data_IF_026936378512
#
_entry.id   IF_026936378512
#
_cell.length_a   1.000
_cell.length_b   1.000
_cell.length_c   1.000
_cell.angle_alpha   90.00
_cell.angle_beta   90.00
_cell.angle_gamma   90.00
#
_symmetry.space_group_name_H-M   'P 1'
#
loop_
_entity.id
_entity.type
_entity.pdbx_description
1 polymer ?
#
# COMPACT_ATOMS: atom_id res chain seq x y z
N UNK A 1 -18.71 -41.07 1.72
CA UNK A 1 -18.00 -40.43 2.44
C UNK A 1 -16.83 -40.52 2.31
N UNK A 2 -16.24 -39.50 1.31
CA UNK A 2 -15.29 -39.34 0.55
C UNK A 2 -14.06 -38.68 2.29
N UNK A 3 -13.28 -38.93 2.35
CA UNK A 3 -12.05 -38.69 3.03
C UNK A 3 -11.06 -37.24 2.17
N UNK A 4 -11.53 -36.26 2.58
CA UNK A 4 -10.64 -35.36 2.15
C UNK A 4 -9.11 -35.34 3.04
N UNK A 5 -8.10 -35.86 2.81
CA UNK A 5 -6.98 -35.87 3.56
C UNK A 5 -6.34 -34.24 3.37
N UNK A 6 -6.92 -33.48 4.36
CA UNK A 6 -5.97 -31.94 4.74
C UNK A 6 -4.30 -32.21 4.55
N UNK A 7 -3.24 -32.18 3.70
CA UNK A 7 -2.27 -31.78 3.70
C UNK A 7 -1.61 -30.93 4.38
N UNK A 8 -1.41 -30.90 5.41
CA UNK A 8 -0.56 -30.35 6.61
C UNK A 8 0.73 -30.52 6.72
N UNK A 9 2.19 -30.40 5.89
CA UNK A 9 2.88 -30.93 6.63
C UNK A 9 3.79 -29.46 7.00
N UNK A 10 3.66 -29.47 8.35
CA UNK A 10 4.96 -28.75 9.14
C UNK A 10 6.10 -29.36 9.42
N UNK A 11 7.25 -29.68 8.28
CA UNK A 11 8.43 -30.26 8.35
C UNK A 11 9.49 -29.78 9.94
N UNK A 12 9.41 -30.23 10.77
CA UNK A 12 10.63 -30.23 11.32
C UNK A 12 12.07 -30.96 11.02
N UNK A 13 12.97 -30.23 10.36
CA UNK A 13 14.02 -30.58 10.31
C UNK A 13 15.65 -31.01 11.09
N UNK A 14 16.28 -32.10 10.66
CA UNK A 14 17.62 -32.59 11.17
C UNK A 14 18.64 -32.02 10.45
N UNK A 15 19.53 -31.45 11.34
CA UNK A 15 20.77 -30.87 10.64
C UNK A 15 22.01 -32.04 10.40
N UNK A 16 22.54 -32.55 9.65
CA UNK A 16 24.09 -33.40 9.53
C UNK A 16 24.84 -32.59 9.53
N UNK A 17 26.18 -32.96 10.12
CA UNK A 17 27.37 -32.19 9.98
C UNK A 17 28.03 -32.69 8.72
N UNK A 18 28.86 -31.82 7.91
CA UNK A 18 29.47 -31.56 6.57
C UNK A 18 31.12 -32.29 7.61
N UNK A 19 32.28 -32.83 6.94
CA UNK A 19 33.59 -33.35 7.15
C UNK A 19 34.42 -32.51 5.89
N UNK A 20 35.58 -31.96 6.36
CA UNK A 20 36.06 -31.43 5.06
C UNK A 20 36.67 -31.92 4.52
N UNK A 21 37.15 -31.06 3.56
CA UNK A 21 37.82 -30.88 1.88
C UNK A 21 38.51 -29.63 1.71
N UNK A 22 40.05 -30.05 1.79
CA UNK A 22 41.39 -28.80 1.98
C UNK A 22 41.28 -27.47 1.33
N UNK A 23 41.24 -26.26 1.62
CA UNK A 23 42.26 -25.14 1.61
C UNK A 23 41.00 -24.13 0.47
N UNK A 24 39.86 -24.06 0.92
CA UNK A 24 38.96 -22.76 0.66
C UNK A 24 38.53 -22.08 1.64
N UNK A 25 38.28 -20.50 1.76
CA UNK A 25 37.50 -20.30 3.45
C UNK A 25 36.51 -21.60 3.21
N UNK A 26 35.60 -21.29 2.48
CA UNK A 26 34.38 -21.75 2.30
C UNK A 26 33.85 -23.52 2.48
N UNK A 27 35.29 -24.03 3.01
CA UNK A 27 35.35 -25.85 2.56
C UNK A 27 34.70 -26.05 3.89
N UNK A 28 34.22 -25.41 4.93
CA UNK A 28 33.53 -26.13 5.97
C UNK A 28 32.18 -25.33 6.46
N UNK A 29 31.57 -25.15 5.13
CA UNK A 29 29.92 -24.92 5.47
C UNK A 29 28.93 -26.06 6.08
N UNK A 30 28.17 -25.44 6.58
CA UNK A 30 27.11 -26.64 7.04
C UNK A 30 25.90 -26.19 5.97
N UNK A 31 26.02 -27.57 4.86
CA UNK A 31 24.70 -27.49 3.99
C UNK A 31 23.65 -27.39 4.68
N UNK A 32 22.64 -26.70 4.19
CA UNK A 32 21.65 -26.49 4.89
C UNK A 32 20.41 -27.41 4.04
N UNK A 33 21.01 -27.95 2.82
CA UNK A 33 19.80 -28.75 2.18
C UNK A 33 21.13 -30.06 1.42
N UNK A 34 20.74 -30.55 1.42
CA UNK A 34 21.50 -31.82 0.86
C UNK A 34 20.85 -32.63 -0.55
N UNK A 35 19.60 -32.43 -0.49
CA UNK A 35 18.71 -33.64 -1.90
C UNK A 35 17.31 -32.99 -2.23
N UNK A 36 16.97 -31.80 -1.83
CA UNK A 36 15.06 -31.19 -1.90
C UNK A 36 15.39 -29.96 -2.59
N UNK A 37 15.15 -29.95 -4.26
CA UNK A 37 14.82 -28.89 -4.72
C UNK A 37 13.93 -27.99 -3.71
N UNK A 38 13.78 -26.74 -3.54
CA UNK A 38 12.89 -25.74 -2.94
C UNK A 38 11.92 -25.55 -3.78
N UNK A 39 10.96 -26.23 -3.97
CA UNK A 39 9.44 -26.34 -4.53
C UNK A 39 8.66 -25.10 -3.81
N UNK A 40 7.86 -24.59 -4.66
CA UNK A 40 7.17 -23.09 -4.41
C UNK A 40 7.01 -22.62 -2.66
N UNK A 41 7.12 -21.85 -2.18
CA UNK A 41 7.08 -21.20 -1.31
C UNK A 41 7.35 -21.58 0.10
N UNK A 42 8.78 -22.23 0.34
CA UNK A 42 8.78 -22.89 2.03
C UNK A 42 9.88 -21.79 3.00
N UNK A 43 9.35 -22.11 3.93
CA UNK A 43 9.77 -21.55 5.49
C UNK A 43 11.04 -22.51 6.41
N UNK A 44 12.18 -21.92 6.09
CA UNK A 44 13.16 -22.98 6.77
C UNK A 44 13.39 -22.66 7.87
N UNK A 45 13.26 -22.96 9.41
CA UNK A 45 13.80 -22.37 10.58
C UNK A 45 15.17 -23.63 10.86
N UNK A 46 16.33 -22.56 11.55
CA UNK A 46 17.59 -23.70 11.41
C UNK A 46 17.72 -22.73 12.76
N UNK A 47 18.21 -23.15 14.12
CA UNK A 47 18.64 -23.25 15.44
C UNK A 47 20.01 -23.73 15.20
N UNK A 48 21.00 -22.96 15.93
CA UNK A 48 22.20 -22.91 15.75
C UNK A 48 22.70 -21.82 17.36
N UNK A 49 24.10 -22.19 17.39
CA UNK A 49 24.52 -21.72 18.55
C UNK A 49 26.55 -20.89 18.09
N UNK A 50 26.42 -20.66 18.53
CA UNK A 50 27.96 -19.79 18.01
C UNK A 50 28.82 -20.21 18.68
N UNK A 51 28.79 -20.91 19.58
CA UNK A 51 30.07 -21.39 20.61
C UNK A 51 31.07 -22.19 19.73
N UNK A 52 32.36 -21.69 19.61
CA UNK A 52 33.59 -22.44 19.53
C UNK A 52 33.78 -22.94 17.63
N UNK A 53 33.52 -21.74 16.95
CA UNK A 53 33.55 -21.86 16.02
C UNK A 53 34.87 -21.04 15.34
N UNK A 54 36.01 -21.39 14.40
CA UNK A 54 37.00 -20.42 14.31
C UNK A 54 36.87 -19.74 13.29
N UNK A 55 36.17 -19.52 12.02
CA UNK A 55 35.85 -18.64 11.05
C UNK A 55 35.48 -18.01 11.02
N UNK A 56 36.50 -16.45 10.45
CA UNK A 56 36.26 -15.49 10.28
C UNK A 56 36.02 -15.22 8.72
N UNK A 57 35.25 -15.34 8.92
CA UNK A 57 34.43 -14.92 7.02
C UNK A 57 34.81 -13.20 7.15
N UNK A 58 34.65 -12.75 5.57
CA UNK A 58 34.82 -11.30 5.16
C UNK A 58 33.34 -10.76 5.37
N UNK A 59 32.94 -10.44 6.62
CA UNK A 59 31.78 -9.88 6.56
C UNK A 59 31.79 -8.57 6.28
N UNK A 60 30.69 -7.89 6.68
CA UNK A 60 30.06 -6.02 6.50
C UNK A 60 31.16 -5.74 7.51
N UNK A 61 31.10 -6.23 8.63
CA UNK A 61 31.34 -5.76 9.98
C UNK A 61 32.60 -6.71 10.44
N UNK A 62 33.95 -5.50 10.88
CA UNK A 62 34.62 -6.10 12.31
C UNK A 62 34.33 -7.08 13.16
N UNK A 63 33.76 -8.48 12.88
CA UNK A 63 33.17 -9.21 13.87
C UNK A 63 34.46 -9.80 14.57
N UNK A 64 34.51 -9.43 15.70
CA UNK A 64 35.92 -10.40 16.80
C UNK A 64 35.04 -11.78 17.27
N UNK A 65 33.82 -12.33 16.66
CA UNK A 65 33.38 -13.52 16.82
C UNK A 65 33.32 -14.42 15.55
N UNK A 66 33.11 -15.26 16.11
CA UNK A 66 33.40 -16.35 15.06
C UNK A 66 32.09 -16.99 13.86
N UNK A 67 32.04 -16.89 12.65
CA UNK A 67 31.09 -17.26 12.28
C UNK A 67 30.23 -18.47 11.65
N UNK A 68 28.89 -18.34 12.02
CA UNK A 68 28.69 -19.59 11.35
C UNK A 68 28.18 -19.44 9.71
N UNK A 69 28.80 -20.59 8.91
CA UNK A 69 28.82 -20.65 7.31
C UNK A 69 27.90 -21.12 7.04
N UNK A 70 26.63 -20.88 6.53
CA UNK A 70 25.82 -22.20 5.73
C UNK A 70 25.78 -22.20 4.02
N UNK A 71 25.61 -23.09 3.78
CA UNK A 71 25.31 -23.34 2.24
C UNK A 71 23.92 -23.58 1.48
N UNK A 72 23.30 -23.26 0.79
CA UNK A 72 22.30 -23.32 0.15
C UNK A 72 22.77 -23.56 -1.83
N UNK A 73 21.93 -24.63 -2.23
CA UNK A 73 22.01 -24.18 -3.67
C UNK A 73 20.61 -23.86 -4.08
N UNK A 74 20.06 -22.77 -4.73
CA UNK A 74 18.56 -22.13 -5.61
C UNK A 74 18.62 -22.76 -7.07
N UNK A 75 17.82 -23.52 -6.72
CA UNK A 75 17.40 -24.43 -8.61
C UNK A 75 15.72 -23.88 -8.73
N UNK A 76 16.09 -22.84 -9.61
CA UNK A 76 15.01 -22.06 -10.25
C UNK A 76 15.07 -21.94 -11.46
N UNK A 77 13.77 -21.96 -12.22
CA UNK A 77 14.26 -21.53 -13.88
C UNK A 77 14.57 -20.32 -14.36
N UNK A 78 15.03 -19.77 -15.08
CA UNK A 78 15.94 -18.58 -15.34
C UNK A 78 14.37 -17.57 -15.34
N UNK A 79 13.75 -17.92 -15.72
CA UNK A 79 12.10 -17.08 -15.98
C UNK A 79 11.91 -16.78 -14.16
N UNK A 80 12.37 -17.19 -13.64
CA UNK A 80 11.99 -16.87 -11.54
C UNK A 80 12.69 -16.09 -11.56
N UNK A 81 12.60 -15.76 -9.96
CA UNK A 81 13.39 -15.03 -9.07
C UNK A 81 12.75 -15.47 -7.96
N UNK A 82 14.20 -15.95 -6.73
CA UNK A 82 13.80 -16.35 -5.58
C UNK A 82 14.13 -15.32 -4.75
N UNK A 83 12.85 -15.13 -3.96
CA UNK A 83 12.74 -14.04 -3.38
C UNK A 83 13.06 -14.92 -1.91
N UNK A 84 14.21 -14.10 -0.78
CA UNK A 84 14.46 -14.58 0.68
C UNK A 84 13.66 -13.44 1.28
N UNK A 85 13.18 -13.57 2.61
CA UNK A 85 13.62 -13.12 3.70
C UNK A 85 14.18 -13.97 4.89
N UNK A 86 15.30 -13.34 5.48
CA UNK A 86 16.31 -13.91 6.51
C UNK A 86 16.20 -13.45 7.58
N UNK A 87 15.83 -13.84 8.63
CA UNK A 87 15.70 -13.15 10.11
C UNK A 87 16.57 -13.62 11.07
N UNK A 88 17.47 -13.27 11.84
CA UNK A 88 17.59 -13.86 13.37
C UNK A 88 17.21 -13.44 14.46
N UNK A 89 16.77 -13.99 15.22
CA UNK A 89 16.49 -13.80 16.67
C UNK A 89 16.89 -14.75 17.77
N UNK A 90 16.74 -14.61 19.11
CA UNK A 90 17.46 -15.10 19.90
C UNK A 90 16.02 -16.31 20.03
N UNK A 91 16.65 -17.74 20.21
CA UNK A 91 15.70 -19.17 20.32
C UNK A 91 14.84 -19.17 21.33
N UNK A 92 15.25 -17.89 22.37
CA UNK A 92 14.79 -18.29 24.15
C UNK A 92 13.36 -17.97 24.26
N UNK A 93 13.25 -16.22 23.74
CA UNK A 93 12.28 -15.22 24.08
C UNK A 93 11.75 -14.09 22.86
N UNK A 94 12.45 -14.62 21.41
CA UNK A 94 12.53 -14.20 20.30
C UNK A 94 12.57 -12.54 19.84
N UNK A 95 13.24 -12.43 20.96
CA UNK A 95 14.17 -10.89 21.03
C UNK A 95 15.17 -10.76 20.00
N UNK A 96 15.40 -9.77 19.79
CA UNK A 96 16.50 -9.41 19.18
C UNK A 96 17.83 -9.14 19.71
N UNK A 97 18.75 -10.22 18.94
CA UNK A 97 19.93 -10.12 19.34
C UNK A 97 20.63 -9.45 18.08
N UNK A 98 21.96 -8.39 18.83
CA UNK A 98 22.94 -7.65 18.03
C UNK A 98 23.80 -8.58 17.12
N UNK A 99 23.07 -8.94 15.96
CA UNK A 99 23.63 -10.18 14.58
C UNK A 99 24.00 -9.30 13.43
N UNK A 100 24.71 -9.81 12.76
CA UNK A 100 25.20 -10.00 11.00
C UNK A 100 24.77 -10.69 10.53
N UNK A 101 24.52 -10.31 9.66
CA UNK A 101 23.61 -11.47 8.38
C UNK A 101 24.32 -11.24 7.24
N UNK A 102 25.49 -11.83 6.02
CA UNK A 102 26.03 -11.62 5.29
C UNK A 102 25.54 -12.79 3.64
N UNK A 103 25.04 -12.65 2.62
CA UNK A 103 25.06 -13.90 1.71
C UNK A 103 25.87 -13.09 0.74
N UNK A 104 26.50 -14.62 0.61
CA UNK A 104 27.78 -14.63 -0.64
C UNK A 104 27.21 -15.44 -1.52
N UNK A 105 27.94 -15.60 -3.25
CA UNK A 105 28.32 -16.78 -4.24
C UNK A 105 29.32 -17.38 -4.25
N UNK A 106 30.59 -17.05 -3.41
CA UNK A 106 31.69 -17.51 -3.60
C UNK A 106 32.68 -17.47 -2.78
N UNK A 107 32.57 -16.97 -1.25
CA UNK A 107 32.17 -16.44 0.09
C UNK A 107 33.37 -15.22 -0.26
N UNK A 108 33.82 -14.58 -0.92
CA UNK A 108 34.69 -13.55 -1.06
C UNK A 108 34.16 -12.51 -1.33
N UNK A 109 33.49 -12.19 -2.27
CA UNK A 109 32.29 -10.88 -2.29
C UNK A 109 30.65 -11.01 -1.98
N UNK A 110 30.89 -10.05 -0.84
CA UNK A 110 29.31 -10.44 -0.11
C UNK A 110 28.44 -9.53 -1.17
N UNK A 111 27.08 -10.25 -1.28
CA UNK A 111 26.29 -9.44 -2.07
C UNK A 111 25.10 -8.88 -1.63
N UNK A 112 25.00 -9.62 -0.27
CA UNK A 112 23.94 -8.80 0.53
C UNK A 112 24.26 -9.29 2.18
N UNK A 113 24.22 -7.41 2.72
CA UNK A 113 24.48 -7.52 4.35
C UNK A 113 23.17 -6.80 4.89
N UNK A 114 23.45 -7.13 6.58
CA UNK A 114 22.82 -6.27 7.59
C UNK A 114 23.25 -6.61 8.82
N UNK A 115 23.39 -5.54 9.63
CA UNK A 115 23.67 -5.44 10.94
C UNK A 115 22.89 -5.05 11.69
N UNK A 116 22.03 -4.63 11.74
CA UNK A 116 21.17 -4.03 12.57
C UNK A 116 19.80 -3.57 11.96
N UNK A 117 18.85 -4.49 11.13
CA UNK A 117 17.79 -3.63 10.73
C UNK A 117 16.21 -3.25 11.64
N UNK A 118 16.70 -3.49 12.92
CA UNK A 118 16.00 -2.55 13.92
C UNK A 118 16.73 -1.88 15.37
N UNK A 119 17.78 -1.78 14.75
CA UNK A 119 18.77 -1.42 15.45
C UNK A 119 19.52 -2.61 16.81
N UNK A 120 19.22 -3.42 16.53
CA UNK A 120 19.37 -4.58 17.28
C UNK A 120 19.84 -6.28 16.73
N UNK A 121 18.67 -6.81 15.49
CA UNK A 121 18.48 -7.42 15.09
C UNK A 121 18.69 -7.45 13.81
N UNK A 122 19.36 -8.55 12.75
CA UNK A 122 19.53 -8.49 11.80
C UNK A 122 18.80 -9.56 11.00
N UNK A 123 17.92 -8.49 9.46
CA UNK A 123 17.03 -9.08 8.99
C UNK A 123 17.60 -8.81 7.23
N UNK A 124 17.50 -9.69 6.46
CA UNK A 124 18.09 -9.78 4.63
C UNK A 124 17.23 -10.00 4.05
N UNK A 125 16.62 -8.89 3.34
CA UNK A 125 15.70 -9.09 2.17
C UNK A 125 16.29 -9.34 0.57
N UNK A 126 16.07 -10.15 -0.25
CA UNK A 126 16.76 -9.97 -1.72
C UNK A 126 15.86 -10.49 -2.61
N UNK A 127 16.62 -10.39 -3.78
CA UNK A 127 15.99 -11.70 -4.70
C UNK A 127 17.39 -12.39 -5.32
N UNK A 128 17.44 -14.04 -5.60
CA UNK A 128 18.74 -14.44 -6.15
C UNK A 128 18.23 -15.36 -7.33
N UNK A 129 19.13 -15.13 -8.15
CA UNK A 129 19.03 -16.26 -9.29
C UNK A 129 19.33 -18.12 -8.80
N UNK A 130 18.93 -18.79 -9.78
CA UNK A 130 19.75 -19.72 -9.50
C UNK A 130 21.38 -20.07 -9.92
N UNK A 131 21.26 -20.57 -8.44
CA UNK A 131 23.06 -20.52 -7.84
C UNK A 131 23.45 -21.15 -6.67
N UNK A 132 24.65 -21.39 -6.31
CA UNK A 132 24.83 -21.70 -5.09
C UNK A 132 25.66 -20.08 -3.87
N UNK A 133 24.96 -20.44 -3.15
CA UNK A 133 24.53 -19.05 -2.04
C UNK A 133 25.30 -20.07 -0.84
N UNK A 134 26.31 -18.85 -0.45
CA UNK A 134 26.61 -18.91 1.39
C UNK A 134 25.84 -18.28 2.03
N UNK A 135 25.12 -18.27 3.17
CA UNK A 135 24.96 -17.83 4.41
C UNK A 135 25.99 -17.37 5.52
N UNK A 136 26.22 -16.33 5.73
CA UNK A 136 26.90 -16.24 6.93
C UNK A 136 26.03 -15.59 8.45
N UNK A 137 26.15 -15.87 9.12
CA UNK A 137 25.33 -15.43 10.53
C UNK A 137 26.34 -15.33 11.63
N UNK A 138 26.85 -14.13 12.47
CA UNK A 138 27.20 -13.82 13.01
C UNK A 138 26.70 -12.99 14.31
N UNK A 139 27.45 -12.58 14.97
CA UNK A 139 26.88 -12.11 16.46
C UNK A 139 27.86 -11.19 17.06
N UNK A 140 27.61 -9.68 17.07
CA UNK A 140 28.22 -8.71 17.34
C UNK A 140 28.65 -8.78 18.98
N UNK A 141 28.12 -9.37 19.86
CA UNK A 141 28.30 -8.94 21.13
C UNK A 141 28.86 -10.05 21.68
N UNK A 142 29.49 -9.45 22.69
CA UNK A 142 30.58 -11.15 23.65
C UNK A 142 29.44 -11.14 24.59
N UNK A 143 28.64 -10.88 24.91
CA UNK A 143 27.50 -10.84 25.92
C UNK A 143 26.17 -12.12 25.62
N UNK A 144 26.64 -12.08 24.07
CA UNK A 144 25.69 -13.31 23.22
C UNK A 144 26.45 -14.14 22.76
N UNK A 145 27.66 -14.56 22.99
CA UNK A 145 28.82 -15.63 22.14
C UNK A 145 28.56 -16.99 22.54
N UNK A 146 27.52 -17.18 23.68
CA UNK A 146 26.98 -18.17 23.83
C UNK A 146 25.03 -18.80 23.87
N UNK A 147 24.94 -17.84 23.36
CA UNK A 147 23.16 -17.52 23.00
C UNK A 147 23.12 -18.45 21.57
N UNK A 148 21.94 -19.08 21.84
CA UNK A 148 21.65 -19.84 20.68
C UNK A 148 20.65 -19.08 19.79
N UNK A 149 20.72 -19.23 18.63
CA UNK A 149 20.02 -18.32 17.35
C UNK A 149 18.83 -19.05 17.21
N UNK A 150 17.74 -18.45 16.23
CA UNK A 150 16.89 -19.09 15.42
C UNK A 150 17.19 -17.98 14.24
N UNK A 151 17.58 -18.45 12.78
CA UNK A 151 17.33 -17.99 11.65
C UNK A 151 16.06 -18.74 11.33
N UNK A 152 15.33 -17.78 10.68
CA UNK A 152 14.12 -17.92 9.89
C UNK A 152 14.38 -17.85 8.30
N UNK A 153 14.46 -18.17 7.53
CA UNK A 153 14.36 -18.04 6.03
C UNK A 153 13.31 -18.82 5.47
N UNK A 154 12.87 -17.52 4.45
CA UNK A 154 11.72 -17.20 4.13
C UNK A 154 12.09 -17.65 1.75
N UNK A 155 11.92 -18.50 1.46
CA UNK A 155 12.03 -18.31 0.18
C UNK A 155 10.56 -18.64 -0.42
N UNK A 156 10.44 -17.24 -1.47
CA UNK A 156 8.68 -17.37 -2.02
C UNK A 156 9.54 -17.22 -3.89
N UNK A 157 8.89 -18.06 -4.50
CA UNK A 157 9.08 -17.98 -5.70
C UNK A 157 8.40 -17.06 -6.88
N UNK A 158 8.95 -16.21 -7.00
CA UNK A 158 8.65 -15.15 -8.02
C UNK A 158 8.37 -15.14 -9.26
N UNK A 159 7.46 -15.04 -10.51
CA UNK A 159 7.95 -14.78 -11.74
C UNK A 159 9.22 -13.95 -11.75
N UNK A 160 10.01 -14.19 -12.50
CA UNK A 160 10.96 -13.02 -12.64
C UNK A 160 10.26 -11.99 -13.70
N UNK A 161 10.31 -10.63 -13.20
CA UNK A 161 9.60 -9.79 -13.81
C UNK A 161 10.53 -9.39 -15.38
N UNK A 162 9.50 -10.29 -16.48
CA UNK A 162 10.22 -10.08 -18.04
C UNK A 162 10.81 -8.88 -17.97
N UNK A 163 11.95 -8.80 -18.26
CA UNK A 163 12.67 -7.93 -18.28
C UNK A 163 12.06 -6.83 -18.88
N UNK A 164 11.73 -5.49 -18.05
CA UNK A 164 10.70 -4.45 -19.04
C UNK A 164 10.74 -4.21 -20.22
N UNK A 165 10.18 -4.23 -21.42
CA UNK A 165 9.78 -3.74 -22.53
C UNK A 165 10.85 -2.18 -22.29
N UNK A 166 11.48 -1.71 -23.42
CA UNK A 166 12.35 -1.15 -23.25
C UNK A 166 11.99 0.00 -23.03
N UNK A 167 12.57 0.50 -21.51
CA UNK A 167 13.02 1.75 -21.09
C UNK A 167 12.10 2.35 -20.73
N UNK A 168 10.66 2.66 -20.35
CA UNK A 168 9.88 3.60 -20.40
C UNK A 168 10.57 5.40 -20.13
N UNK A 169 9.78 5.68 -21.42
CA UNK A 169 9.76 7.43 -21.68
C UNK A 169 8.46 8.05 -21.48
N UNK A 170 8.71 9.40 -21.11
CA UNK A 170 7.39 10.15 -21.19
C UNK A 170 6.48 9.84 -22.58
N UNK A 171 6.68 9.46 -23.41
CA UNK A 171 6.00 9.45 -25.03
C UNK A 171 5.86 7.98 -24.82
N UNK A 172 6.81 6.72 -24.55
CA UNK A 172 6.20 5.29 -24.07
C UNK A 172 6.10 5.09 -23.04
N UNK A 173 5.63 5.14 -22.08
CA UNK A 173 5.83 4.74 -20.69
C UNK A 173 5.76 3.09 -20.28
N UNK A 174 6.86 2.63 -19.85
CA UNK A 174 6.70 1.19 -19.92
C UNK A 174 5.27 0.60 -19.18
N UNK A 175 5.21 -0.29 -17.78
CA UNK A 175 4.07 -0.64 -17.47
C UNK A 175 2.65 0.61 -17.07
N UNK A 176 1.83 -0.25 -16.97
CA UNK A 176 0.43 0.54 -16.76
C UNK A 176 0.18 0.03 -15.57
N UNK A 177 -0.40 1.15 -14.43
CA UNK A 177 -0.60 0.65 -13.72
C UNK A 177 -1.79 0.98 -13.50
N UNK A 178 -3.06 0.26 -13.42
CA UNK A 178 -4.23 0.94 -13.41
C UNK A 178 -4.83 0.55 -11.86
N UNK A 179 -5.10 1.70 -11.39
CA UNK A 179 -6.31 1.45 -10.27
C UNK A 179 -7.72 1.05 -10.20
N UNK A 180 -7.93 0.10 -9.91
CA UNK A 180 -9.33 -0.95 -9.54
C UNK A 180 -10.36 0.30 -9.31
N UNK A 181 -11.69 0.22 -9.73
CA UNK A 181 -12.73 1.09 -9.26
C UNK A 181 -13.29 1.28 -7.53
N UNK A 182 -12.82 -0.76 -7.65
CA UNK A 182 -13.62 -0.52 -6.45
C UNK A 182 -13.37 -1.04 -4.97
N UNK A 183 -11.75 -0.87 -4.99
CA UNK A 183 -10.79 -1.67 -3.80
C UNK A 183 -9.66 -0.63 -3.40
N UNK A 184 -9.43 -1.02 -2.07
CA UNK A 184 -8.22 -0.47 -1.83
C UNK A 184 -7.24 -1.59 -2.57
N UNK A 185 -5.75 -0.85 -3.29
CA UNK A 185 -5.26 -1.54 -3.64
C UNK A 185 -3.78 -1.46 -2.77
N UNK A 186 -3.25 -3.19 -2.46
CA UNK A 186 -1.35 -2.71 -1.99
C UNK A 186 -0.86 -3.79 -2.76
N UNK A 187 -0.36 -3.48 -3.65
CA UNK A 187 0.20 -3.90 -4.43
C UNK A 187 1.64 -3.39 -4.74
N UNK A 188 2.74 -4.65 -4.58
CA UNK A 188 3.98 -4.49 -4.57
C UNK A 188 4.05 -4.69 -7.10
N UNK A 189 4.94 -4.00 -7.04
CA UNK A 189 5.53 -3.99 -8.19
C UNK A 189 7.22 -3.98 -8.10
N UNK A 190 7.87 -4.80 -8.58
CA UNK A 190 9.41 -5.20 -8.77
C UNK A 190 10.15 -4.80 -10.35
N UNK A 191 10.65 -3.45 -9.92
CA UNK A 191 11.30 -2.72 -11.35
C UNK A 191 12.44 -2.85 -11.02
N UNK A 192 13.25 -3.43 -11.92
CA UNK A 192 14.85 -3.61 -12.25
C UNK A 192 15.29 -1.92 -12.89
N UNK A 193 16.04 -1.31 -11.91
CA UNK A 193 16.85 0.26 -13.29
C UNK A 193 17.98 -0.62 -13.10
N UNK A 194 18.41 -0.21 -14.70
CA UNK A 194 19.44 -0.26 -15.07
C UNK A 194 20.47 0.63 -14.69
N UNK A 195 21.39 1.13 -14.86
CA UNK A 195 22.46 2.03 -14.61
C UNK A 195 22.42 2.47 -16.11
N UNK A 196 22.10 1.83 -16.94
CA UNK A 196 22.67 2.43 -18.46
C UNK A 196 21.42 2.96 -19.11
N UNK A 197 20.10 2.73 -18.20
CA UNK A 197 18.54 3.39 -19.05
C UNK A 197 19.26 4.39 -19.23
N UNK A 198 18.45 5.07 -20.55
CA UNK A 198 18.71 6.06 -21.25
C UNK A 198 18.08 7.28 -19.69
N UNK A 199 18.98 8.85 -20.67
CA UNK A 199 18.90 9.61 -19.47
C UNK A 199 17.58 10.54 -20.30
N UNK A 200 16.12 9.99 -19.86
CA UNK A 200 15.37 11.13 -20.87
C UNK A 200 15.44 12.34 -20.37
N UNK A 201 14.58 13.74 -21.15
CA UNK A 201 14.76 14.88 -20.54
C UNK A 201 13.83 14.89 -19.53
N UNK A 202 12.93 13.75 -19.13
CA UNK A 202 12.24 14.12 -18.00
C UNK A 202 12.32 14.09 -16.62
N UNK A 203 13.30 14.98 -16.24
CA UNK A 203 13.76 14.79 -14.89
C UNK A 203 13.09 15.64 -13.72
N UNK A 204 12.56 14.89 -12.74
CA UNK A 204 11.55 15.39 -12.00
C UNK A 204 12.45 16.53 -11.56
N UNK A 205 12.03 17.58 -10.49
CA UNK A 205 12.11 18.96 -9.87
C UNK A 205 13.29 18.00 -8.89
N UNK A 206 12.96 17.48 -7.70
CA UNK A 206 13.51 16.89 -6.86
C UNK A 206 14.80 15.87 -7.22
N UNK A 207 14.96 15.55 -8.86
CA UNK A 207 16.04 14.75 -8.85
C UNK A 207 17.32 15.69 -9.03
N UNK A 208 18.14 15.44 -8.62
CA UNK A 208 20.13 16.52 -8.72
C UNK A 208 20.65 16.04 -9.19
N UNK A 209 20.35 14.68 -10.11
CA UNK A 209 21.84 14.06 -10.80
C UNK A 209 20.99 13.34 -12.35
N UNK A 210 22.23 12.72 -12.91
CA UNK A 210 21.62 12.30 -14.24
C UNK A 210 21.77 10.37 -13.98
N UNK A 211 20.73 10.44 -13.68
CA UNK A 211 20.36 9.19 -13.09
C UNK A 211 19.46 8.41 -14.25
N UNK A 212 19.09 7.07 -13.91
CA UNK A 212 18.28 6.37 -14.81
C UNK A 212 16.94 6.50 -14.28
N UNK A 213 16.24 6.62 -14.82
CA UNK A 213 14.36 7.13 -14.67
C UNK A 213 14.17 5.69 -15.96
N UNK A 214 13.07 5.24 -14.49
CA UNK A 214 11.97 4.24 -15.14
C UNK A 214 10.35 4.53 -15.44
N UNK A 215 9.73 5.16 -16.10
CA UNK A 215 8.58 5.80 -16.25
C UNK A 215 7.12 4.58 -16.65
N UNK A 216 6.59 4.65 -15.38
CA UNK A 216 5.28 4.07 -15.94
C UNK A 216 3.86 4.95 -15.90
N UNK A 217 2.71 4.58 -16.76
CA UNK A 217 1.77 4.91 -17.00
C UNK A 217 0.79 4.96 -15.34
N UNK A 218 0.24 5.87 -15.07
CA UNK A 218 -0.62 5.46 -14.05
C UNK A 218 -2.18 5.77 -14.25
N UNK A 219 -2.92 5.40 -14.74
CA UNK A 219 -4.31 5.71 -15.28
C UNK A 219 -5.43 5.63 -13.49
N UNK A 220 -5.84 6.55 -13.17
CA UNK A 220 -6.92 7.03 -12.16
C UNK A 220 -7.93 6.91 -12.77
N UNK A 221 -9.21 5.98 -12.82
CA UNK A 221 -10.52 5.77 -13.39
C UNK A 221 -11.17 6.76 -13.21
N UNK A 222 -11.66 7.32 -14.07
CA UNK A 222 -12.99 8.02 -14.92
C UNK A 222 -13.72 8.03 -13.47
N UNK A 223 -14.21 9.62 -13.09
CA UNK A 223 -15.02 9.49 -12.14
C UNK A 223 -14.47 9.46 -10.18
N UNK A 224 -13.35 9.24 -10.30
CA UNK A 224 -12.98 8.62 -8.88
C UNK A 224 -11.44 9.83 -8.62
N UNK A 225 -11.57 10.35 -7.18
CA UNK A 225 -9.88 10.73 -7.03
C UNK A 225 -9.26 9.51 -6.19
N UNK A 226 -8.05 9.51 -6.12
CA UNK A 226 -7.34 8.24 -5.07
C UNK A 226 -6.37 9.01 -4.57
N UNK A 227 -6.38 9.02 -3.29
CA UNK A 227 -5.80 8.98 -2.63
C UNK A 227 -4.80 7.67 -2.55
N UNK A 228 -2.91 8.21 -3.25
CA UNK A 228 -2.10 7.21 -3.28
C UNK A 228 -0.94 7.85 -1.95
N UNK A 229 -0.69 6.35 -1.74
CA UNK A 229 0.72 6.33 -0.94
C UNK A 229 1.67 5.29 -1.73
N UNK A 230 2.47 6.03 -2.09
CA UNK A 230 3.76 5.44 -3.40
C UNK A 230 5.12 4.97 -2.45
N UNK A 231 5.91 3.84 -2.25
CA UNK A 231 6.39 3.96 -1.77
C UNK A 231 7.39 2.63 -2.74
N UNK A 232 9.29 3.30 -2.39
CA UNK A 232 9.81 2.58 -2.98
C UNK A 232 11.34 2.58 -2.32
N UNK A 233 11.95 1.10 -2.15
CA UNK A 233 12.88 0.94 -1.82
C UNK A 233 13.49 -0.01 -2.15
N UNK A 234 15.43 0.08 -2.18
CA UNK A 234 15.98 -0.85 -3.01
C UNK A 234 15.92 -1.91 -1.90
N UNK A 235 16.34 -2.56 -2.65
CA UNK A 235 16.78 -4.33 -1.86
C UNK A 235 18.34 -4.30 -1.19
N UNK A 236 18.82 -3.73 -2.01
CA UNK A 236 20.51 -3.81 -1.78
C UNK A 236 20.74 -2.58 -0.55
N UNK A 237 19.79 -1.64 -0.15
CA UNK A 237 20.25 -0.71 0.64
C UNK A 237 21.58 -0.02 -0.10
N UNK A 238 21.71 -0.09 -1.91
CA UNK A 238 22.90 0.47 -1.85
C UNK A 238 22.50 2.05 -2.30
N UNK A 239 21.41 2.40 -2.89
CA UNK A 239 20.97 3.78 -3.66
C UNK A 239 20.08 3.81 -3.32
N UNK A 240 19.75 5.46 -3.28
CA UNK A 240 18.59 6.67 -2.68
C UNK A 240 17.96 5.82 -3.79
N UNK A 241 16.54 6.63 -3.78
CA UNK A 241 15.37 5.96 -4.73
C UNK A 241 14.42 7.27 -5.10
N UNK A 242 14.00 7.68 -5.73
CA UNK A 242 13.16 8.83 -5.83
C UNK A 242 11.94 8.53 -7.03
N UNK A 243 10.70 9.04 -6.40
CA UNK A 243 9.60 8.96 -7.02
C UNK A 243 8.91 10.14 -6.87
N UNK A 244 8.52 10.15 -8.45
CA UNK A 244 7.57 11.77 -8.77
C UNK A 244 6.65 10.90 -9.46
N UNK A 245 5.65 11.87 -9.17
CA UNK A 245 3.82 11.57 -10.39
C UNK A 245 4.21 12.95 -10.73
N UNK A 246 3.85 12.83 -12.15
CA UNK A 246 3.60 13.86 -13.05
C UNK A 246 2.98 13.78 -13.72
N UNK A 247 1.80 15.00 -14.45
CA UNK A 247 0.85 14.82 -15.51
C UNK A 247 1.17 14.02 -16.56
N UNK A 248 0.01 13.62 -17.20
CA UNK A 248 0.12 13.00 -18.53
C UNK A 248 1.18 13.38 -20.03
N UNK A 249 1.40 14.79 -19.53
CA UNK A 249 2.63 15.35 -20.78
C UNK A 249 4.36 14.91 -20.01
N UNK A 250 4.29 14.96 -19.04
CA UNK A 250 5.49 15.04 -18.02
C UNK A 250 6.47 15.43 -18.55
N UNK A 251 6.13 16.77 -18.57
CA UNK A 251 7.26 17.86 -18.40
C UNK A 251 7.85 18.48 -17.32
N UNK A 252 9.16 17.33 -16.36
CA UNK A 252 9.21 17.74 -15.59
C UNK A 252 9.40 19.09 -14.65
N UNK A 253 9.77 20.40 -15.27
CA UNK A 253 10.04 21.30 -14.52
C UNK A 253 8.72 21.78 -14.25
N UNK A 254 7.88 21.72 -14.35
CA UNK A 254 6.15 22.42 -14.68
C UNK A 254 5.00 21.45 -14.21
N UNK A 255 5.09 19.82 -14.76
CA UNK A 255 4.37 19.27 -14.40
C UNK A 255 4.17 18.24 -13.35
N UNK A 256 5.55 18.58 -12.21
CA UNK A 256 5.50 17.51 -11.06
C UNK A 256 4.41 17.80 -10.18
N UNK A 257 3.77 17.12 -9.86
CA UNK A 257 2.30 17.10 -8.86
C UNK A 257 3.06 16.80 -7.53
N UNK A 258 3.68 15.34 -7.26
CA UNK A 258 4.32 14.85 -6.34
C UNK A 258 5.55 14.78 -6.34
N UNK A 259 6.68 14.67 -5.64
CA UNK A 259 7.91 14.48 -5.30
C UNK A 259 8.67 14.08 -4.18
N UNK A 260 9.13 13.06 -3.94
CA UNK A 260 10.03 13.16 -2.65
C UNK A 260 11.44 11.99 -2.86
N UNK A 261 12.48 12.51 -3.01
CA UNK A 261 13.43 11.15 -2.79
C UNK A 261 13.47 10.84 -1.20
N UNK A 262 13.21 11.27 -0.07
CA UNK A 262 13.43 10.60 0.74
C UNK A 262 12.09 9.76 1.70
N UNK A 263 11.95 8.91 2.00
CA UNK A 263 11.65 7.59 3.12
C UNK A 263 11.46 7.76 5.01
N UNK A 264 11.03 8.26 5.40
CA UNK A 264 11.01 7.93 6.89
C UNK A 264 10.94 6.72 7.47
N UNK A 265 10.50 5.71 6.78
CA UNK A 265 10.71 4.55 7.06
C UNK A 265 11.84 3.87 7.03
N UNK A 266 12.70 4.18 6.11
CA UNK A 266 14.13 3.35 5.15
C UNK A 266 15.05 4.16 5.46
N UNK A 267 15.04 4.76 6.52
CA UNK A 267 16.37 5.31 7.24
C UNK A 267 16.87 6.65 5.83
N UNK A 268 16.27 7.16 4.75
CA UNK A 268 16.66 7.97 3.27
C UNK A 268 17.13 7.43 2.45
N UNK A 269 17.02 5.75 2.28
CA UNK A 269 17.03 4.59 1.55
C UNK A 269 16.28 4.50 0.16
N UNK A 270 14.54 4.78 0.67
CA UNK A 270 13.89 4.63 0.16
C UNK A 270 12.94 6.19 -0.06
N UNK A 271 11.95 5.82 -0.94
CA UNK A 271 11.25 7.21 -0.92
C UNK A 271 9.80 7.27 -0.83
N UNK A 272 9.32 7.94 -1.07
CA UNK A 272 7.42 8.18 -0.25
C UNK A 272 6.98 9.64 -1.00
N UNK A 273 5.92 9.49 -1.98
CA UNK A 273 4.90 10.09 -1.89
C UNK A 273 3.68 9.62 -1.13
N UNK A 274 3.03 11.01 -0.95
CA UNK A 274 1.39 10.85 -0.96
C UNK A 274 1.00 11.78 -1.44
N UNK A 275 -0.46 11.38 -1.91
CA UNK A 275 -1.44 13.21 -2.32
C UNK A 275 -2.70 12.09 -3.56
N UNK A 276 -3.32 13.64 -3.70
CA UNK A 276 -4.74 12.77 -4.20
C UNK A 276 -4.40 13.11 -5.31
N UNK A 277 -5.15 12.03 -6.37
CA UNK A 277 -5.09 12.34 -7.76
C UNK A 277 -6.57 12.36 -8.06
N UNK A 278 -6.97 13.08 -9.12
CA UNK A 278 -8.16 13.39 -9.39
C UNK A 278 -8.10 12.20 -10.82
N UNK A 279 -9.40 11.70 -11.33
CA UNK A 279 -9.22 10.56 -12.56
C UNK A 279 -8.84 11.82 -13.95
N UNK A 280 -8.07 10.57 -14.39
CA UNK A 280 -6.77 10.93 -15.05
C UNK A 280 -5.84 10.05 -15.53
N UNK A 281 -4.95 10.23 -16.64
CA UNK A 281 -3.77 9.42 -16.71
C UNK A 281 -2.42 10.62 -16.10
N UNK A 282 -1.71 9.76 -15.79
CA UNK A 282 -0.54 10.39 -14.74
C UNK A 282 0.62 9.65 -15.02
N UNK A 283 2.14 9.83 -15.33
CA UNK A 283 3.20 9.19 -15.29
C UNK A 283 3.71 9.22 -14.05
N UNK A 284 4.54 7.91 -13.48
CA UNK A 284 4.53 8.05 -12.37
C UNK A 284 6.12 7.30 -12.26
N UNK A 285 7.42 8.29 -12.23
CA UNK A 285 9.16 8.17 -12.29
C UNK A 285 9.52 7.64 -11.21
N UNK A 286 10.26 6.46 -11.63
CA UNK A 286 11.09 6.42 -10.22
C UNK A 286 12.78 6.62 -10.80
N UNK A 287 13.61 6.99 -10.23
CA UNK A 287 14.84 7.41 -10.37
C UNK A 287 15.60 6.82 -9.09
N UNK A 288 17.24 6.19 -9.62
CA UNK A 288 18.25 6.27 -8.69
C UNK A 288 18.70 7.65 -8.23
N UNK A 289 18.38 8.46 -6.96
CA UNK A 289 18.16 9.84 -6.52
C UNK A 289 20.09 10.26 -7.27
N UNK A 290 20.88 9.33 -6.93
CA UNK A 290 22.26 9.89 -6.27
C UNK A 290 23.09 8.65 -7.13
N UNK A 291 23.00 7.68 -7.58
CA UNK A 291 23.37 6.30 -8.18
C UNK A 291 23.72 5.64 -9.47
N UNK A 292 24.98 5.71 -9.62
CA UNK A 292 25.01 4.82 -10.74
C UNK A 292 24.65 3.42 -10.42
N UNK A 293 24.48 2.82 -10.01
CA UNK A 293 23.98 1.80 -9.45
C UNK A 293 22.75 0.98 -10.40
N UNK A 294 22.97 0.10 -10.83
CA UNK A 294 21.82 -1.36 -11.48
C UNK A 294 20.86 -1.79 -10.22
N UNK A 295 19.58 -2.30 -10.14
CA UNK A 295 19.16 -2.36 -9.22
C UNK A 295 17.86 -3.02 -9.04
N UNK A 296 17.34 -3.73 -8.42
CA UNK A 296 15.92 -4.33 -8.42
C UNK A 296 14.97 -3.34 -7.37
N UNK A 297 14.23 -2.37 -7.18
CA UNK A 297 13.31 -1.59 -6.23
C UNK A 297 12.16 -2.52 -6.38
N UNK A 298 11.37 -2.26 -4.98
CA UNK A 298 10.14 -2.76 -5.00
C UNK A 298 9.09 -1.22 -4.91
N UNK A 299 8.53 -1.05 -5.74
CA UNK A 299 7.16 0.29 -5.79
C UNK A 299 5.77 -0.88 -4.98
N UNK A 300 5.85 0.11 -3.61
CA UNK A 300 3.86 -0.65 -3.04
C UNK A 300 3.52 0.21 -3.43
N UNK A 301 2.33 0.46 -4.26
CA UNK A 301 1.36 1.27 -4.21
C UNK A 301 0.07 1.15 -3.70
N UNK A 302 0.08 1.60 -2.83
CA UNK A 302 -1.63 1.76 -1.98
C UNK A 302 -2.21 2.80 -2.29
N UNK A 303 -3.32 2.23 -2.83
CA UNK A 303 -4.38 3.17 -2.96
C UNK A 303 -5.50 3.31 -2.22
N UNK A 304 -6.14 4.00 -2.19
CA UNK A 304 -7.88 4.26 -1.41
C UNK A 304 -8.60 5.19 -2.32
N UNK A 305 -9.23 4.55 -3.12
CA UNK A 305 -10.19 5.13 -4.06
C UNK A 305 -11.19 5.85 -3.32
N UNK A 306 -11.44 7.37 -3.25
CA UNK A 306 -12.17 8.25 -2.81
C UNK A 306 -13.41 8.14 -3.99
N UNK A 307 -14.53 7.82 -3.93
CA UNK A 307 -15.93 8.04 -4.93
C UNK A 307 -15.75 9.22 -4.60
N UNK A 308 -16.05 10.12 -6.24
CA UNK A 308 -15.96 10.99 -6.52
C UNK A 308 -17.79 11.63 -5.72
N UNK A 309 -17.71 12.00 -3.92
CA UNK A 309 -18.09 13.11 -4.08
C UNK A 309 -16.77 14.31 -4.61
N UNK A 310 -17.42 14.94 -5.73
CA UNK A 310 -15.73 16.05 -6.42
C UNK A 310 -15.82 16.76 -5.34
N UNK A 311 -14.10 16.91 -5.04
CA UNK A 311 -14.18 18.41 -4.84
C UNK A 311 -13.94 19.41 -5.52
N UNK A 312 -15.11 19.56 -5.90
CA UNK A 312 -14.97 20.62 -6.66
C UNK A 312 -16.26 20.87 -7.62
N UNK A 313 -16.79 19.65 -7.94
CA UNK A 313 -18.63 19.94 -8.65
C UNK A 313 -19.39 20.17 -7.16
N UNK A 314 -20.25 21.23 -7.10
CA UNK A 314 -20.71 21.75 -6.19
C UNK A 314 -22.90 20.89 -6.46
N UNK A 315 -22.92 19.69 -6.05
CA UNK A 315 -24.35 19.78 -5.78
C UNK A 315 -25.03 20.27 -5.43
N UNK A 316 -26.00 20.66 -6.58
CA UNK A 316 -27.31 21.46 -6.58
C UNK A 316 -28.47 21.03 -6.90
N UNK A 317 -29.46 21.81 -6.19
CA UNK A 317 -31.06 21.10 -6.60
C UNK A 317 -30.65 21.06 -8.49
N UNK A 318 -30.20 22.06 -8.95
CA UNK A 318 -29.95 21.46 -10.33
C UNK A 318 -29.88 20.75 -11.05
N UNK A 319 -28.32 20.40 -9.97
CA UNK A 319 -27.00 19.33 -10.92
C UNK A 319 -26.81 18.96 -9.62
N UNK A 320 -27.58 17.74 -9.07
CA UNK A 320 -27.00 16.87 -7.50
C UNK A 320 -25.90 16.13 -7.98
N UNK A 321 -24.76 15.67 -7.28
CA UNK A 321 -24.08 14.31 -7.02
C UNK A 321 -24.24 13.40 -7.16
N UNK A 322 -24.34 12.59 -7.85
CA UNK A 322 -25.02 10.94 -7.69
C UNK A 322 -24.39 10.62 -6.07
N UNK A 323 -25.17 10.13 -5.05
CA UNK A 323 -25.08 9.03 -4.06
C UNK A 323 -24.22 8.00 -3.97
N UNK A 324 -24.42 7.37 -5.16
CA UNK A 324 -24.06 6.06 -5.77
C UNK A 324 -22.98 6.48 -7.14
N UNK A 325 -22.22 5.39 -7.10
CA UNK A 325 -21.10 4.97 -8.24
C UNK A 325 -22.08 4.86 -9.54
N UNK A 326 -23.43 4.52 -9.74
CA UNK A 326 -24.45 4.64 -10.40
C UNK A 326 -26.15 5.43 -10.58
N UNK A 327 -26.38 5.93 -11.00
CA UNK A 327 -27.51 6.60 -10.45
C UNK A 327 -28.75 6.13 -9.75
N UNK A 328 -29.07 4.64 -10.25
CA UNK A 328 -29.85 3.92 -9.33
C UNK A 328 -29.43 3.00 -8.59
N UNK A 329 -30.07 2.73 -7.47
CA UNK A 329 -29.02 1.75 -6.08
C UNK A 329 -29.86 0.33 -6.40
N UNK A 330 -28.85 -0.70 -6.46
CA UNK A 330 -29.31 -1.61 -7.03
C UNK A 330 -30.39 -2.76 -6.38
N UNK A 331 -31.22 -3.40 -6.77
CA UNK A 331 -32.78 -3.82 -6.51
C UNK A 331 -31.81 -4.94 -5.43
N UNK A 332 -31.00 -5.82 -5.09
CA UNK A 332 -30.37 -6.19 -4.13
C UNK A 332 -30.21 -5.65 -2.72
N UNK A 333 -29.95 -4.05 -3.01
CA UNK A 333 -29.63 -3.27 -2.12
C UNK A 333 -28.26 -2.55 -1.79
N UNK A 334 -27.94 -2.06 -1.08
CA UNK A 334 -26.44 -1.42 -0.94
C UNK A 334 -26.16 -1.66 0.72
N UNK A 335 -24.99 -2.09 0.75
CA UNK A 335 -24.93 -2.25 2.35
C UNK A 335 -23.19 -1.27 2.46
N UNK A 336 -23.44 -0.24 3.41
CA UNK A 336 -22.89 0.46 3.94
C UNK A 336 -21.22 0.97 3.25
N UNK A 337 -21.92 1.68 1.76
CA UNK A 337 -21.29 2.63 1.07
C UNK A 337 -21.24 3.63 1.61
N UNK A 338 -19.65 4.03 1.30
CA UNK A 338 -19.09 5.43 1.91
C UNK A 338 -18.75 6.30 0.57
N UNK A 339 -19.18 7.84 1.00
CA UNK A 339 -19.35 8.80 0.19
C UNK A 339 -18.19 9.65 0.46
N UNK A 340 -17.23 10.52 0.26
CA UNK A 340 -16.74 11.49 1.29
C UNK A 340 -16.52 12.98 0.19
N UNK A 341 -17.13 13.96 1.43
CA UNK A 341 -16.88 15.24 0.48
C UNK A 341 -16.32 16.59 1.59
N UNK A 342 -16.37 17.74 0.79
CA UNK A 342 -15.79 18.90 1.83
C UNK A 342 -16.64 20.32 1.83
N UNK A 343 -17.00 20.62 2.60
CA UNK A 343 -18.16 21.61 2.96
C UNK A 343 -17.31 23.11 2.91
N UNK A 344 -15.72 22.58 3.44
CA UNK A 344 -14.88 24.32 3.18
C UNK A 344 -14.96 25.24 1.86
N UNK A 345 -15.02 24.42 0.58
CA UNK A 345 -15.00 25.08 -0.58
C UNK A 345 -16.41 26.06 -1.31
N UNK A 346 -17.04 26.24 -0.20
CA UNK A 346 -18.19 27.35 -0.72
C UNK A 346 -18.61 28.27 -0.61
N UNK A 347 -19.11 28.41 -1.93
CA UNK A 347 -20.20 29.84 -2.06
C UNK A 347 -21.41 29.47 -1.80
N UNK A 348 -22.13 29.93 -1.39
CA UNK A 348 -23.48 30.08 -0.59
C UNK A 348 -24.28 29.47 -1.74
N UNK A 349 -24.79 28.17 -2.03
CA UNK A 349 -26.24 28.31 -3.34
C UNK A 349 -27.25 27.62 -2.24
N UNK A 350 -28.00 27.44 -2.83
CA UNK A 350 -29.46 27.53 -3.48
C UNK A 350 -30.00 27.44 -1.77
N UNK A 351 -31.14 28.37 -1.97
CA UNK A 351 -31.99 28.26 0.11
C UNK A 351 -32.81 27.25 -0.15
N UNK A 352 -32.77 26.00 -0.41
CA UNK A 352 -34.03 25.09 -0.87
C UNK A 352 -33.65 24.17 0.55
N UNK A 353 -33.56 24.74 1.52
CA UNK A 353 -33.11 24.16 2.95
C UNK A 353 -34.70 24.69 3.78
N UNK A 354 -34.90 23.37 4.41
CA UNK A 354 -36.41 23.77 5.10
C UNK A 354 -36.23 22.76 6.43
N UNK A 355 -35.34 22.38 6.73
CA UNK A 355 -34.99 22.35 8.07
C UNK A 355 -35.00 23.13 9.18
N UNK A 356 -36.10 23.46 10.21
CA UNK A 356 -36.24 24.27 10.88
C UNK A 356 -35.47 25.31 11.40
N UNK A 357 -34.35 24.96 12.16
CA UNK A 357 -33.50 24.75 12.90
C UNK A 357 -31.74 25.42 11.79
N UNK A 358 -31.93 25.56 10.71
CA UNK A 358 -31.06 25.94 9.82
C UNK A 358 -30.80 27.37 9.94
N UNK A 359 -29.65 27.96 9.74
CA UNK A 359 -29.10 29.60 9.15
C UNK A 359 -29.22 29.57 7.72
N UNK A 360 -30.03 29.96 7.33
CA UNK A 360 -29.68 29.80 5.12
C UNK A 360 -28.24 30.14 5.21
N UNK A 361 -27.25 30.63 5.56
CA UNK A 361 -26.01 31.25 5.41
C UNK A 361 -24.48 29.86 5.08
N UNK A 362 -25.23 28.39 5.64
CA UNK A 362 -24.20 27.74 5.39
C UNK A 362 -23.59 26.89 4.52
N UNK A 363 -22.73 26.01 3.89
CA UNK A 363 -22.56 25.49 2.83
C UNK A 363 -23.30 24.12 2.68
N UNK A 364 -23.50 23.99 1.52
CA UNK A 364 -24.87 22.63 1.59
C UNK A 364 -24.29 21.86 0.54
N UNK A 365 -24.06 20.70 0.01
CA UNK A 365 -24.23 19.18 -1.09
C UNK A 365 -25.34 18.37 -1.47
N UNK A 366 -25.55 18.59 -2.39
CA UNK A 366 -26.98 17.93 -2.90
C UNK A 366 -26.58 16.88 -3.66
N UNK A 367 -26.55 15.69 -3.01
CA UNK A 367 -26.64 14.40 -3.85
C UNK A 367 -27.95 13.84 -4.65
N UNK A 368 -28.00 12.95 -5.28
CA UNK A 368 -28.94 12.25 -6.26
C UNK A 368 -29.08 10.75 -6.07
N UNK A 369 -29.78 10.05 -5.93
CA UNK A 369 -29.87 8.40 -6.40
C UNK A 369 -31.31 7.96 -6.68
N UNK A 370 -31.44 6.99 -7.67
CA UNK A 370 -33.18 6.28 -7.93
C UNK A 370 -32.94 5.25 -6.98
N UNK A 371 -34.68 4.77 -6.37
CA UNK A 371 -34.60 3.80 -6.13
C UNK A 371 -35.50 2.69 -7.45
N UNK A 372 -35.25 1.71 -7.82
CA UNK A 372 -35.43 0.73 -8.87
C UNK A 372 -37.24 0.22 -8.59
N UNK A 373 -37.68 0.84 -9.98
CA UNK A 373 -38.85 0.44 -10.06
C UNK A 373 -39.76 -0.71 -9.30
N UNK A 374 -40.90 -0.70 -8.61
CA UNK A 374 -41.09 -1.66 -8.00
C UNK A 374 -40.87 -2.18 -6.74
N UNK A 375 -39.37 -1.54 -6.16
CA UNK A 375 -39.13 -1.76 -5.16
C UNK A 375 -39.04 -0.57 -3.40
N UNK A 376 -39.43 -1.35 -3.05
CA UNK A 376 -39.26 -0.30 -1.92
C UNK A 376 -38.13 -0.87 -0.66
N UNK A 377 -38.05 0.48 -0.38
CA UNK A 377 -36.02 0.19 0.11
C UNK A 377 -36.04 0.76 1.36
N UNK A 378 -35.69 0.22 2.31
CA UNK A 378 -35.27 0.68 3.60
C UNK A 378 -34.13 1.59 3.52
N UNK A 379 -33.47 2.63 4.08
CA UNK A 379 -32.43 3.31 3.86
C UNK A 379 -32.22 3.44 5.11
N UNK A 380 -30.93 3.85 5.64
CA UNK A 380 -29.90 4.16 6.47
C UNK A 380 -28.78 4.70 6.35
N UNK A 381 -29.07 6.32 6.18
CA UNK A 381 -27.59 7.42 5.66
C UNK A 381 -27.32 8.09 7.06
N UNK A 382 -25.88 8.06 7.27
CA UNK A 382 -25.08 8.81 8.14
C UNK A 382 -24.28 9.71 7.77
N UNK A 383 -24.32 11.04 7.88
CA UNK A 383 -23.38 11.80 8.08
C UNK A 383 -22.14 12.20 9.11
N UNK A 384 -20.75 12.01 8.96
CA UNK A 384 -20.13 12.42 10.14
C UNK A 384 -18.78 13.18 9.43
N UNK A 385 -17.70 13.59 10.67
CA UNK A 385 -16.47 13.78 9.95
C UNK A 385 -15.92 12.97 9.81
N UNK A 386 -15.05 13.13 8.18
CA UNK A 386 -14.07 12.13 7.56
C UNK A 386 -13.23 11.20 8.73
N UNK A 387 -13.13 12.19 9.65
CA UNK A 387 -11.53 11.20 10.37
C UNK A 387 -12.56 10.31 11.86
N UNK A 388 -13.55 10.48 11.01
CA UNK A 388 -14.85 9.76 12.15
C UNK A 388 -15.23 10.44 13.70
N UNK A 389 -14.46 11.35 14.09
CA UNK A 389 -14.59 12.07 15.27
C UNK A 389 -16.10 12.84 15.11
N UNK A 390 -16.72 12.47 16.37
CA UNK A 390 -18.08 13.15 16.51
C UNK A 390 -18.02 14.57 16.96
N UNK A 391 -17.63 15.25 16.34
CA UNK A 391 -17.07 16.80 16.12
C UNK A 391 -17.57 17.60 15.40
N UNK A 392 -18.27 17.55 14.27
CA UNK A 392 -18.55 17.87 12.95
C UNK A 392 -20.32 18.17 13.26
N UNK A 393 -20.94 19.27 13.75
CA UNK A 393 -22.42 19.23 13.78
C UNK A 393 -22.72 18.80 12.22
N UNK A 394 -23.61 18.24 12.22
CA UNK A 394 -23.84 17.75 10.39
C UNK A 394 -25.20 18.08 10.52
N UNK A 395 -26.01 17.92 9.28
CA UNK A 395 -27.77 18.45 8.94
C UNK A 395 -27.73 17.07 8.07
N UNK A 396 -28.54 16.27 7.72
CA UNK A 396 -28.81 16.02 6.47
C UNK A 396 -30.20 16.20 6.44
N UNK A 397 -30.64 16.11 4.99
CA UNK A 397 -32.17 16.12 4.82
C UNK A 397 -32.42 15.44 3.28
N UNK A 398 -34.16 14.43 3.06
CA UNK A 398 -33.96 14.02 1.95
C UNK A 398 -34.78 14.71 1.32
N UNK A 399 -35.31 14.80 -0.20
CA UNK A 399 -36.18 15.63 -0.72
C UNK A 399 -36.93 15.02 -2.04
N UNK A 400 -37.33 15.12 -2.69
CA UNK A 400 -38.21 14.75 -4.32
C UNK A 400 -37.33 15.12 -5.23
N UNK A 401 -37.31 14.55 -6.03
CA UNK A 401 -36.87 15.16 -7.49
C UNK A 401 -36.74 16.45 -7.94
N UNK A 402 -37.92 16.90 -7.29
CA UNK A 402 -37.89 18.57 -7.30
C UNK A 402 -37.35 19.46 -6.46
N UNK A 403 -36.57 18.64 -5.26
CA UNK A 403 -36.17 19.60 -4.40
C UNK A 403 -37.09 19.91 -3.31
N UNK A 404 -38.07 19.16 -3.34
CA UNK A 404 -39.12 19.26 -2.59
C UNK A 404 -39.51 19.19 -1.50
N UNK A 405 -40.08 19.26 -0.05
CA UNK A 405 -39.77 18.07 0.99
C UNK A 405 -40.78 17.21 0.50
N UNK A 406 -40.38 16.02 0.85
CA UNK A 406 -41.20 14.95 1.20
C UNK A 406 -42.21 14.85 1.64
N UNK A 407 -42.61 15.89 2.91
CA UNK A 407 -43.51 15.98 3.41
C UNK A 407 -44.05 17.77 3.79
N UNK A 408 -44.67 18.31 2.98
CA UNK A 408 -44.97 19.81 3.16
C UNK A 408 -45.35 19.61 4.83
N UNK A 409 -46.20 19.07 5.36
CA UNK A 409 -46.61 19.26 7.07
C UNK A 409 -45.87 18.78 7.68
N UNK A 410 -45.12 17.84 7.54
CA UNK A 410 -44.52 17.37 8.42
C UNK A 410 -42.54 17.33 7.66
N UNK A 411 -42.40 18.20 7.64
CA UNK A 411 -40.81 18.40 7.20
C UNK A 411 -39.66 17.88 8.18
N UNK A 412 -39.85 17.54 9.21
CA UNK A 412 -38.93 16.82 10.22
C UNK A 412 -39.35 15.38 9.91
N UNK A 413 -39.81 15.02 9.66
CA UNK A 413 -39.46 13.41 9.12
C UNK A 413 -38.04 12.77 8.37
N UNK A 414 -37.95 14.00 7.80
CA UNK A 414 -36.83 13.61 6.35
C UNK A 414 -35.89 14.40 6.55
N UNK A 415 -35.56 15.11 8.02
CA UNK A 415 -34.51 15.99 8.48
C UNK A 415 -33.80 15.63 9.71
N UNK A 416 -32.33 16.06 9.67
CA UNK A 416 -32.44 15.23 11.30
C UNK A 416 -30.81 16.03 10.74
N UNK A 417 -30.52 16.70 12.90
CA UNK A 417 -29.57 17.55 12.64
C UNK A 417 -28.76 16.82 14.51
N UNK A 418 -29.56 15.93 14.47
CA UNK A 418 -28.88 15.35 15.87
C UNK A 418 -28.86 13.79 16.32
N UNK A 419 -28.56 12.95 15.49
CA UNK A 419 -29.55 11.79 16.14
C UNK A 419 -28.91 10.55 16.75
N UNK A 420 -29.25 10.23 17.66
CA UNK A 420 -28.95 8.78 18.69
C UNK A 420 -29.33 7.57 18.24
N UNK A 421 -28.71 6.46 17.80
CA UNK A 421 -27.26 6.71 17.75
C UNK A 421 -26.21 6.86 16.55
N UNK A 422 -24.64 7.43 16.56
CA UNK A 422 -24.03 7.80 17.33
C UNK A 422 -24.64 9.04 18.37
N UNK A 423 -25.19 8.98 19.22
CA UNK A 423 -26.01 10.27 19.83
C UNK A 423 -25.06 11.46 19.80
N UNK A 424 -25.05 12.74 19.50
CA UNK A 424 -23.77 14.16 19.30
C UNK A 424 -24.29 14.58 17.89
N UNK A 425 -23.30 15.76 17.33
CA UNK A 425 -23.18 16.12 16.24
C UNK A 425 -23.12 15.40 15.19
N UNK A 426 -23.47 14.13 15.28
CA UNK A 426 -23.55 13.67 13.91
C UNK A 426 -25.40 13.35 13.55
N UNK A 427 -25.16 13.56 12.11
CA UNK A 427 -26.77 13.64 11.67
C UNK A 427 -27.33 12.15 11.15
N UNK A 428 -28.16 11.11 10.95
CA UNK A 428 -28.62 9.75 10.55
C UNK A 428 -30.32 10.07 10.11
N UNK A 429 -30.55 9.74 9.23
CA UNK A 429 -31.75 9.55 8.74
C UNK A 429 -32.25 7.99 8.10
N UNK A 430 -33.47 7.38 8.66
CA UNK A 430 -33.75 6.09 8.39
C UNK A 430 -35.22 6.09 8.25
N UNK A 431 -35.57 5.27 7.41
CA UNK A 431 -36.99 4.92 7.12
C UNK A 431 -37.48 4.43 5.81
N UNK A 432 -38.64 4.59 5.03
CA UNK A 432 -38.86 3.33 3.63
C UNK A 432 -38.50 4.79 2.75
N UNK A 433 -38.45 3.92 1.60
CA UNK A 433 -38.87 4.60 0.34
C UNK A 433 -38.97 3.83 -0.68
N UNK A 434 -40.28 4.44 -1.54
CA UNK A 434 -40.37 3.49 -2.71
C UNK A 434 -39.99 3.86 -4.20
N UNK A 435 -40.08 3.12 -5.06
CA UNK A 435 -39.62 3.57 -5.71
C UNK A 435 -39.69 5.06 -6.98
N UNK A 436 -38.49 5.59 -7.03
CA UNK A 436 -38.57 7.24 -7.77
C UNK A 436 -37.20 7.85 -7.12
N UNK A 437 -36.70 8.81 -7.66
CA UNK A 437 -35.70 9.64 -7.56
C UNK A 437 -35.97 10.52 -6.70
N UNK A 438 -34.54 10.57 -6.00
CA UNK A 438 -34.75 11.55 -4.42
C UNK A 438 -33.41 12.06 -4.59
N UNK A 439 -33.20 13.16 -3.93
CA UNK A 439 -32.15 13.81 -3.64
C UNK A 439 -32.08 14.29 -1.82
N UNK A 440 -30.61 13.88 -1.55
CA UNK A 440 -30.49 14.29 -0.34
C UNK A 440 -29.29 15.51 -0.44
N UNK A 441 -29.42 16.08 1.25
CA UNK A 441 -29.02 17.33 1.46
C UNK A 441 -28.02 16.98 2.58
N UNK A 442 -26.81 17.41 2.05
CA UNK A 442 -25.45 16.70 3.43
C UNK A 442 -24.76 18.81 3.83
N UNK A 443 -24.98 18.74 4.88
CA UNK A 443 -25.03 20.57 5.62
C UNK A 443 -24.26 20.29 6.80
N UNK A 444 -23.85 21.49 7.29
CA UNK A 444 -23.23 21.48 8.76
C UNK A 444 -24.28 22.69 9.40
N UNK A 445 -24.57 22.40 10.80
CA UNK A 445 -25.70 23.64 11.36
C UNK A 445 -24.96 24.78 11.34
N UNK A 446 -23.82 25.17 11.51
CA UNK A 446 -22.84 25.89 11.61
C UNK A 446 -21.16 26.46 11.06
N UNK A 447 -20.88 27.42 10.64
CA UNK A 447 -20.01 27.77 9.72
C UNK A 447 -18.66 26.92 10.20
N UNK A 448 -18.65 26.86 11.67
CA UNK A 448 -17.19 26.26 12.44
C UNK A 448 -16.95 24.78 12.35
N UNK A 449 -18.23 24.35 12.07
CA UNK A 449 -18.71 22.64 11.90
C UNK A 449 -18.09 22.44 10.13
N UNK A 450 -17.62 23.87 9.48
CA UNK A 450 -16.71 23.29 8.25
C UNK A 450 -15.88 22.41 8.29
N UNK A 451 -16.15 21.78 7.30
CA UNK A 451 -15.23 20.75 6.88
C UNK A 451 -15.05 19.37 5.73
N UNK A 452 -14.31 18.68 5.86
CA UNK A 452 -14.45 17.59 5.59
C UNK A 452 -15.21 16.30 6.03
N UNK A 453 -16.42 15.75 5.14
CA UNK A 453 -17.57 15.11 5.97
C UNK A 453 -17.14 13.38 5.30
N UNK A 454 -18.29 12.01 5.89
CA UNK A 454 -18.03 10.85 5.48
C UNK A 454 -19.57 10.61 5.00
N UNK A 455 -20.00 10.21 4.16
CA UNK A 455 -21.67 9.56 4.45
C UNK A 455 -21.84 8.18 4.06
N UNK A 456 -22.29 7.40 5.30
CA UNK A 456 -22.48 6.24 5.03
C UNK A 456 -23.74 5.54 4.78
N UNK A 457 -24.24 5.32 3.54
CA UNK A 457 -25.57 5.11 3.30
C UNK A 457 -25.70 3.45 3.16
N UNK A 458 -26.65 2.87 3.61
CA UNK A 458 -26.83 1.57 3.18
C UNK A 458 -28.80 1.28 2.69
N UNK A 459 -28.69 1.02 2.04
CA UNK A 459 -30.31 0.23 1.48
C UNK A 459 -30.40 -1.28 1.34
N UNK A 460 -32.28 -1.89 1.97
CA UNK A 460 -32.37 -2.49 1.76
C UNK A 460 -33.47 -3.09 1.15
N UNK A 461 -33.69 -4.03 0.40
CA UNK A 461 -35.43 -4.10 0.25
C UNK A 461 -36.45 -4.61 0.96
N UNK A 462 -37.41 -3.82 1.24
CA UNK A 462 -38.50 -4.73 1.83
C UNK A 462 -39.63 -5.90 1.49
N UNK A 463 -39.07 -6.81 1.76
CA UNK A 463 -40.02 -8.08 1.22
C UNK A 463 -41.32 -8.22 1.43
#
# INVERSE_FOLDING_TARGET
MIIFLLKIFSVILVIYSAQSLENSACSESFQLYSERVIDDDLDLVVFGNLINETHKAHTCVSSDQPDRLYSFNINIPDTHLMSFDIKMTDENDGNSIDSVLALSNDCSYVLFCNDDFDGISSRMVGELDSGDYFLIASVYSNSHKNSTFKLTISFRKNLRPTRPPPYGSCNNPGEVIEIPRNNFINVNYYIFLDQYAYLDSARPICSKYDSADYIVKLIVPENFETFLEIRSFSYSNKFDTLIAITDSNCNPLNDTLFCNDDSPIHAGLGSYVNGTLSSGEYKLVYSAYNSNYSGLFVVQVNSTVRSNGPFGDYGTCFNPISLYTEPEIPSEGLNDYVVFGNLANFSSIDQVIRCATMSYSVPKVVYRFDIPKNVEMKYDIQMSKFDGTNKMDTIIELLNEQCESLDFYHPHLYCNDDSNPPGGVSSRLNGNLTSGSYKMIASVNNFNDIGSYKIKASFSPIN
#
